data_IF_227495049145
#
_entry.id   IF_227495049145
#
_cell.length_a   1.000
_cell.length_b   1.000
_cell.length_c   1.000
_cell.angle_alpha   90.00
_cell.angle_beta   90.00
_cell.angle_gamma   90.00
#
_symmetry.space_group_name_H-M   'P 1'
#
loop_
_entity.id
_entity.type
_entity.pdbx_description
1 polymer ?
#
# COMPACT_ATOMS: atom_id res chain seq x y z
N UNK A 1 12.50 -1.47 -0.21
CA UNK A 1 12.57 -1.91 1.73
C UNK A 1 10.86 -1.44 1.84
N UNK A 2 9.95 -2.39 2.33
CA UNK A 2 8.60 -2.42 2.53
C UNK A 2 7.72 -2.46 4.10
N UNK A 3 8.76 -1.89 4.75
CA UNK A 3 8.76 -2.77 6.66
C UNK A 3 7.94 -2.36 6.37
N UNK A 4 7.11 -1.12 6.13
CA UNK A 4 5.83 -0.55 6.96
C UNK A 4 4.25 -0.50 6.61
N UNK A 5 4.31 -1.56 5.52
CA UNK A 5 3.49 -1.95 4.53
C UNK A 5 2.92 -3.36 5.86
N UNK A 6 1.82 -3.25 5.75
CA UNK A 6 1.05 -3.77 6.65
C UNK A 6 -0.22 -4.62 6.20
N UNK A 7 -0.04 -6.09 5.85
CA UNK A 7 -1.80 -6.52 4.95
C UNK A 7 -3.30 -6.18 5.72
N UNK A 8 -4.29 -5.97 5.09
CA UNK A 8 -5.30 -5.94 5.11
C UNK A 8 -6.59 -6.88 4.38
N UNK A 9 -7.29 -7.37 5.09
CA UNK A 9 -8.30 -8.16 4.45
C UNK A 9 -9.95 -7.32 4.39
N UNK A 10 -10.26 -6.83 3.64
CA UNK A 10 -11.45 -6.25 3.06
C UNK A 10 -12.28 -6.61 1.63
N UNK A 11 -13.36 -7.19 2.34
CA UNK A 11 -14.28 -7.65 1.04
C UNK A 11 -14.57 -6.34 -0.48
N UNK A 12 -14.64 -6.57 -1.45
CA UNK A 12 -14.83 -5.55 -2.62
C UNK A 12 -15.89 -4.82 -2.96
N UNK A 13 -16.97 -4.98 -1.48
CA UNK A 13 -18.12 -4.30 -1.66
C UNK A 13 -18.10 -3.25 -0.18
N UNK A 14 -17.33 -3.56 0.51
CA UNK A 14 -17.17 -2.53 1.07
C UNK A 14 -16.66 -1.22 1.02
N UNK A 15 -17.08 -0.19 1.66
CA UNK A 15 -16.99 0.92 1.83
C UNK A 15 -15.09 1.65 1.72
N UNK A 16 -14.85 2.51 1.39
CA UNK A 16 -13.66 3.46 1.60
C UNK A 16 -13.38 3.66 3.48
N UNK A 17 -15.76 4.21 3.84
CA UNK A 17 -15.35 4.27 5.54
C UNK A 17 -14.85 2.97 6.15
N UNK A 18 -15.64 2.01 5.79
CA UNK A 18 -15.10 0.38 5.87
C UNK A 18 -13.54 0.30 6.55
N UNK A 19 -13.10 0.57 5.35
CA UNK A 19 -11.64 0.41 5.06
C UNK A 19 -10.82 1.21 6.04
N UNK A 20 -11.14 2.69 6.10
CA UNK A 20 -10.57 3.31 7.32
C UNK A 20 -10.65 2.86 8.57
N UNK A 21 -12.09 2.71 9.54
CA UNK A 21 -11.85 1.59 10.05
C UNK A 21 -10.68 0.63 10.72
N UNK A 22 -10.99 -0.63 9.43
CA UNK A 22 -10.29 -1.08 9.92
C UNK A 22 -8.47 -1.17 9.44
N UNK A 23 -7.67 0.16 9.43
CA UNK A 23 -6.58 0.53 9.42
C UNK A 23 -6.58 1.21 11.07
N UNK A 24 -7.42 2.00 11.61
CA UNK A 24 -7.27 2.19 12.79
C UNK A 24 -7.37 0.98 13.37
N UNK A 25 -8.44 0.29 13.53
CA UNK A 25 -8.66 -0.81 14.38
C UNK A 25 -6.90 -2.11 14.38
N UNK A 26 -6.19 -2.11 12.88
CA UNK A 26 -5.07 -3.09 12.76
C UNK A 26 -4.01 -1.94 13.72
N UNK A 27 -3.87 -0.85 13.20
CA UNK A 27 -2.33 -0.13 14.12
C UNK A 27 -3.84 1.08 15.06
N UNK A 28 -4.12 0.31 16.16
CA UNK A 28 -4.99 1.28 17.00
C UNK A 28 -3.76 2.26 17.77
N UNK A 29 -2.65 1.72 18.17
CA UNK A 29 -2.10 2.35 18.96
C UNK A 29 -1.27 3.90 17.89
N UNK A 30 -1.46 4.23 16.58
CA UNK A 30 -0.73 4.69 15.60
C UNK A 30 -1.35 5.93 15.80
N UNK A 31 -3.40 5.21 15.38
CA UNK A 31 -4.34 5.71 15.29
C UNK A 31 -5.62 6.13 16.21
N UNK A 32 -4.67 5.96 17.44
CA UNK A 32 -5.61 5.89 18.62
C UNK A 32 -6.18 7.68 18.75
N UNK A 33 -5.79 8.54 18.51
CA UNK A 33 -6.26 10.22 18.57
C UNK A 33 -6.91 10.30 17.31
N UNK A 34 -6.94 9.72 16.27
CA UNK A 34 -7.22 10.05 14.86
C UNK A 34 -8.53 9.29 14.57
N UNK A 35 -9.80 10.09 14.73
CA UNK A 35 -10.86 9.36 14.05
C UNK A 35 -10.74 8.94 12.35
N UNK A 36 -11.68 7.77 12.35
CA UNK A 36 -11.22 6.87 11.19
C UNK A 36 -11.46 7.99 9.97
N UNK A 37 -13.18 8.94 10.44
CA UNK A 37 -13.26 9.82 9.23
C UNK A 37 -12.26 10.90 8.42
N UNK A 38 -11.60 11.16 9.40
CA UNK A 38 -10.18 11.97 8.90
C UNK A 38 -9.19 11.55 8.62
N UNK A 39 -8.50 9.93 8.48
CA UNK A 39 -7.88 9.65 7.54
C UNK A 39 -8.12 10.18 6.44
N UNK A 40 -6.74 10.46 5.83
CA UNK A 40 -6.77 10.50 4.31
C UNK A 40 -6.39 9.67 3.31
N UNK A 41 -6.86 8.75 2.36
CA UNK A 41 -6.56 7.83 1.60
C UNK A 41 -5.78 8.05 0.04
N UNK A 42 -4.79 7.86 -0.28
CA UNK A 42 -4.36 8.54 -1.41
C UNK A 42 -4.69 6.76 -1.95
N UNK A 43 -5.65 6.55 -3.64
CA UNK A 43 -5.36 5.78 -4.20
C UNK A 43 -3.67 6.22 -5.15
N UNK A 44 -2.56 5.37 -4.74
CA UNK A 44 -1.41 5.19 -5.28
C UNK A 44 -1.36 3.73 -6.78
N UNK A 45 -1.01 4.68 -8.00
CA UNK A 45 -0.80 3.58 -9.09
C UNK A 45 0.77 3.02 -8.59
N UNK A 46 0.81 2.00 -8.10
CA UNK A 46 2.49 1.48 -7.78
C UNK A 46 2.54 0.62 -9.44
N UNK A 47 3.58 1.22 -9.71
CA UNK A 47 3.79 0.33 -11.46
C UNK A 47 4.40 -0.99 -10.89
N UNK A 48 4.10 -2.17 -11.44
CA UNK A 48 4.00 -3.36 -10.97
C UNK A 48 5.24 -2.97 -11.87
N UNK A 49 6.72 -3.16 -10.97
CA UNK A 49 8.06 -3.89 -10.87
C UNK A 49 8.48 -5.34 -11.63
N UNK A 50 7.41 -5.29 -12.53
CA UNK A 50 7.72 -6.80 -13.43
C UNK A 50 8.69 -5.67 -15.21
N UNK A 51 9.68 -5.06 -14.77
CA UNK A 51 10.39 -4.58 -15.46
C UNK A 51 11.41 -5.32 -15.62
N UNK A 52 11.78 -6.59 -16.68
CA UNK A 52 12.92 -7.21 -17.19
C UNK A 52 13.88 -7.81 -16.41
N UNK A 53 13.93 -8.71 -15.72
CA UNK A 53 14.67 -10.20 -15.73
C UNK A 53 15.39 -9.86 -16.98
N UNK A 54 16.07 -9.27 -17.77
CA UNK A 54 16.89 -9.51 -18.79
C UNK A 54 17.69 -8.49 -18.27
N UNK A 55 19.50 -9.09 -18.24
CA UNK A 55 20.29 -8.42 -17.64
C UNK A 55 20.95 -7.92 -18.93
N UNK A 56 20.57 -6.34 -19.43
CA UNK A 56 21.43 -5.22 -20.09
C UNK A 56 22.77 -5.62 -20.02
N UNK A 57 23.42 -6.49 -21.15
CA UNK A 57 25.09 -6.71 -21.04
C UNK A 57 25.19 -5.31 -22.04
N UNK A 58 25.44 -4.62 -20.59
CA UNK A 58 26.60 -3.40 -21.02
C UNK A 58 27.69 -3.50 -21.23
N UNK A 59 28.47 -4.54 -22.42
CA UNK A 59 29.53 -4.53 -22.90
C UNK A 59 29.40 -5.39 -23.95
N UNK A 60 29.10 -5.28 -25.18
CA UNK A 60 29.53 -5.78 -26.74
C UNK A 60 28.99 -4.80 -27.37
N UNK A 61 29.49 -3.46 -27.48
CA UNK A 61 30.11 -2.76 -28.87
C UNK A 61 31.23 -2.05 -28.11
N UNK A 62 32.53 -2.03 -29.14
CA UNK A 62 33.14 -2.64 -30.16
C UNK A 62 34.04 -4.07 -29.19
#
# INVERSE_FOLDING_TARGET
>A
GTSNAFPVEIESTKTIGSLKELFKAKKTNDFQDVDADRLTLWRVSIPDDDDNDFPVLLGAVP
#
